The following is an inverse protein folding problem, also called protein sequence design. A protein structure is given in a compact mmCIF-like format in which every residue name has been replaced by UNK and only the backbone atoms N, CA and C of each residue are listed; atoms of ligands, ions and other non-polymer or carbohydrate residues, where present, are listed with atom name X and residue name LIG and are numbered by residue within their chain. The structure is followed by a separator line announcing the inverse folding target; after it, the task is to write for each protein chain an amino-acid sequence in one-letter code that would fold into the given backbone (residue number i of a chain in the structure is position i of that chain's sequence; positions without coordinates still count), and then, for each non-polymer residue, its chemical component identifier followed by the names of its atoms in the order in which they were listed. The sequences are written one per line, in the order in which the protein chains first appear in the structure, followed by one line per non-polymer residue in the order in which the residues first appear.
data_IF_989349743802
#
_entry.id   IF_989349743802
#
_cell.length_a   1.000
_cell.length_b   1.000
_cell.length_c   1.000
_cell.angle_alpha   90.00
_cell.angle_beta   90.00
_cell.angle_gamma   90.00
#
_symmetry.space_group_name_H-M   'P 1'
#
loop_
_entity.id
_entity.type
_entity.pdbx_description
1 polymer ?
#
# COMPACT_ATOMS: atom_id res chain seq x y z
N UNK A 1 64.86 12.45 -33.39
CA UNK A 1 64.14 13.99 -34.19
C UNK A 1 62.77 12.49 -34.71
N UNK A 2 61.63 13.22 -34.02
CA UNK A 2 60.27 12.51 -34.51
C UNK A 2 59.87 10.90 -34.13
N UNK A 3 59.11 10.75 -33.28
CA UNK A 3 57.92 11.56 -33.02
C UNK A 3 56.76 11.60 -34.37
N UNK A 4 55.64 10.44 -33.82
CA UNK A 4 53.93 10.83 -33.87
C UNK A 4 53.13 9.54 -34.56
N UNK A 5 52.29 9.01 -33.73
CA UNK A 5 51.20 8.38 -33.81
C UNK A 5 50.97 7.38 -32.96
N UNK A 6 50.14 8.10 -31.74
CA UNK A 6 48.58 8.09 -31.17
C UNK A 6 48.43 6.72 -31.32
N UNK A 7 48.09 6.47 -29.73
CA UNK A 7 46.24 6.49 -29.45
C UNK A 7 46.21 6.45 -27.80
N UNK A 8 45.80 7.66 -27.66
CA UNK A 8 45.27 7.41 -26.27
C UNK A 8 43.77 7.21 -26.22
N UNK A 9 43.76 5.60 -25.63
CA UNK A 9 42.54 5.44 -25.41
C UNK A 9 41.83 5.80 -24.12
N UNK A 10 41.42 6.78 -24.35
CA UNK A 10 40.53 7.55 -22.73
C UNK A 10 38.96 6.29 -22.81
N UNK A 11 39.18 5.54 -22.02
CA UNK A 11 38.06 5.01 -21.46
C UNK A 11 37.33 5.74 -20.79
N UNK A 12 36.15 6.29 -21.36
CA UNK A 12 35.87 7.18 -20.45
C UNK A 12 34.32 5.85 -20.00
N UNK A 13 34.74 5.07 -19.05
CA UNK A 13 33.63 4.31 -18.10
C UNK A 13 32.52 5.45 -17.90
N UNK A 14 31.25 5.51 -19.18
CA UNK A 14 30.60 5.98 -18.22
C UNK A 14 29.45 4.99 -17.52
N UNK A 15 29.69 4.95 -16.23
CA UNK A 15 28.74 4.21 -15.13
C UNK A 15 26.91 4.47 -15.57
N UNK A 16 26.99 2.97 -15.73
CA UNK A 16 25.70 2.79 -16.13
C UNK A 16 24.84 3.39 -14.91
N UNK A 17 23.82 4.19 -15.12
CA UNK A 17 23.01 5.12 -13.91
C UNK A 17 21.23 3.91 -13.98
N UNK A 18 21.08 3.91 -12.69
CA UNK A 18 19.91 3.30 -11.73
C UNK A 18 18.57 4.55 -11.49
N UNK A 19 17.52 3.67 -11.91
CA UNK A 19 16.82 5.20 -11.62
C UNK A 19 15.61 4.28 -10.45
N UNK A 20 16.04 5.39 -9.41
CA UNK A 20 15.31 5.40 -8.24
C UNK A 20 13.72 6.18 -8.42
N UNK A 21 13.07 5.76 -8.32
CA UNK A 21 11.33 6.16 -8.55
C UNK A 21 10.57 5.97 -7.44
N UNK A 22 10.15 7.27 -6.88
CA UNK A 22 9.64 7.47 -5.60
C UNK A 22 7.97 7.48 -5.90
N UNK A 23 6.59 6.81 -5.09
CA UNK A 23 5.87 6.69 -5.65
C UNK A 23 4.84 7.17 -4.86
N UNK A 24 3.76 7.02 -4.94
CA UNK A 24 2.53 7.92 -3.95
C UNK A 24 2.55 8.89 -3.29
N UNK A 25 2.17 9.60 -2.28
CA UNK A 25 2.54 10.90 -1.37
C UNK A 25 4.52 10.73 -1.10
N UNK A 26 4.85 10.42 -0.94
CA UNK A 26 6.88 10.48 -1.25
C UNK A 26 7.54 11.23 -2.55
N UNK A 27 6.84 11.07 -3.48
CA UNK A 27 7.36 11.71 -4.93
C UNK A 27 6.62 13.30 -4.70
N UNK A 28 5.61 13.76 -3.77
CA UNK A 28 4.96 15.08 -3.39
C UNK A 28 6.08 15.69 -2.31
N UNK A 29 6.44 14.47 -1.37
CA UNK A 29 7.04 15.04 -0.13
C UNK A 29 8.65 15.34 -0.63
N UNK A 30 9.06 14.85 -1.21
CA UNK A 30 10.40 14.89 -2.05
C UNK A 30 10.30 15.78 -3.08
N UNK A 31 9.37 15.99 -3.70
CA UNK A 31 9.60 16.48 -5.08
C UNK A 31 9.79 16.30 -5.56
N UNK A 32 10.22 15.25 -5.95
CA UNK A 32 10.70 14.50 -7.27
C UNK A 32 10.11 13.12 -7.47
N UNK A 33 10.36 12.75 -8.71
CA UNK A 33 9.58 11.40 -9.01
C UNK A 33 10.86 10.56 -8.81
N UNK A 34 12.14 11.16 -9.87
CA UNK A 34 12.83 9.83 -10.26
C UNK A 34 14.71 10.44 -9.60
N UNK A 35 15.07 10.02 -9.18
CA UNK A 35 16.52 10.44 -9.11
C UNK A 35 17.61 9.23 -9.55
N UNK A 36 18.07 9.88 -10.51
CA UNK A 36 19.49 8.65 -11.66
C UNK A 36 20.51 8.94 -10.48
N UNK A 37 20.93 7.92 -10.44
CA UNK A 37 21.82 7.35 -9.55
C UNK A 37 23.28 6.63 -9.93
N UNK A 38 24.59 7.08 -10.27
CA UNK A 38 25.40 6.55 -11.01
C UNK A 38 25.80 5.07 -10.16
N UNK A 39 25.53 3.69 -10.54
CA UNK A 39 25.73 2.65 -9.76
C UNK A 39 25.14 1.14 -10.19
N UNK A 40 25.41 1.00 -11.55
CA UNK A 40 24.72 -0.06 -12.49
C UNK A 40 25.76 -1.20 -11.74
N UNK A 41 26.21 -1.27 -11.39
CA UNK A 41 27.40 -2.29 -10.60
C UNK A 41 27.28 -2.92 -8.98
N UNK A 42 26.28 -1.71 -8.49
CA UNK A 42 26.29 -2.02 -6.88
C UNK A 42 24.94 -2.59 -6.59
N UNK A 43 24.95 -2.81 -5.50
CA UNK A 43 24.23 -3.16 -4.65
C UNK A 43 22.59 -2.53 -4.13
N UNK A 44 21.68 -2.83 -4.48
CA UNK A 44 20.52 -2.42 -4.15
C UNK A 44 20.53 -0.97 -2.72
N UNK A 45 20.94 -1.71 -1.84
CA UNK A 45 21.50 -0.85 -0.43
C UNK A 45 22.32 0.18 -0.81
N UNK A 46 23.42 -0.01 -1.54
CA UNK A 46 24.81 1.35 -1.92
C UNK A 46 23.63 2.03 -3.16
N UNK A 47 22.79 1.61 -3.67
CA UNK A 47 22.36 2.90 -4.86
C UNK A 47 21.48 3.43 -3.94
N UNK A 48 20.58 3.07 -3.07
CA UNK A 48 19.80 3.70 -2.31
C UNK A 48 20.44 4.14 -1.40
N UNK A 49 22.04 4.26 -0.70
CA UNK A 49 22.27 5.24 0.07
C UNK A 49 22.77 6.41 -0.72
N UNK A 50 23.24 6.10 -1.84
CA UNK A 50 23.89 7.02 -2.88
C UNK A 50 22.28 8.07 -3.15
N UNK A 51 21.54 7.41 -3.70
CA UNK A 51 20.05 8.37 -3.81
C UNK A 51 19.87 9.38 -2.51
N UNK A 52 19.91 8.96 -1.09
CA UNK A 52 19.47 9.68 -0.20
C UNK A 52 20.59 10.62 0.19
N UNK A 53 22.30 10.56 -0.23
CA UNK A 53 23.42 11.88 -0.64
C UNK A 53 22.67 12.49 -1.33
N UNK A 54 22.55 12.01 -2.59
CA UNK A 54 21.98 12.98 -3.28
C UNK A 54 20.60 13.94 -3.12
N UNK A 55 19.54 13.35 -2.38
CA UNK A 55 18.59 13.70 -1.94
C UNK A 55 17.74 13.68 -0.53
N UNK A 56 18.16 14.72 0.41
CA UNK A 56 18.33 15.00 1.77
C UNK A 56 16.70 14.09 1.92
N UNK A 57 15.73 14.73 1.98
CA UNK A 57 13.98 14.42 1.60
C UNK A 57 13.82 13.01 1.34
N UNK A 58 14.91 12.40 0.76
CA UNK A 58 14.95 10.48 0.89
C UNK A 58 15.14 9.93 2.11
N UNK A 59 15.31 10.27 3.09
CA UNK A 59 15.82 9.72 4.66
C UNK A 59 14.72 9.88 5.32
N UNK A 60 13.67 10.38 4.76
CA UNK A 60 12.11 9.73 5.39
C UNK A 60 12.02 8.57 5.29
N UNK A 61 12.28 7.68 4.37
CA UNK A 61 12.03 6.54 3.93
C UNK A 61 13.01 5.61 3.84
N UNK A 62 14.35 6.07 3.98
CA UNK A 62 15.67 5.13 3.51
C UNK A 62 16.60 5.20 4.45
N UNK A 63 17.11 5.07 5.78
CA UNK A 63 18.04 5.12 6.75
C UNK A 63 19.46 5.22 5.98
N UNK A 64 20.38 6.01 6.64
CA UNK A 64 22.08 6.22 6.34
C UNK A 64 22.82 4.78 5.72
N UNK A 65 22.13 3.88 6.02
CA UNK A 65 22.98 2.64 5.80
C UNK A 65 22.52 1.89 4.18
N UNK A 66 21.46 2.87 3.59
CA UNK A 66 20.89 2.34 2.45
C UNK A 66 19.55 1.43 2.84
N UNK A 67 18.93 1.55 4.17
CA UNK A 67 17.69 -0.01 4.53
C UNK A 67 16.52 1.50 4.27
N UNK A 68 15.20 0.34 3.63
CA UNK A 68 14.28 1.16 3.89
C UNK A 68 13.57 1.02 5.33
N UNK A 69 12.74 2.01 5.68
CA UNK A 69 12.58 2.93 6.95
C UNK A 69 10.50 1.93 7.53
N UNK A 70 10.21 1.74 8.52
CA UNK A 70 9.18 1.34 8.80
C UNK A 70 8.33 2.23 7.73
N UNK A 71 7.25 1.54 7.26
CA UNK A 71 5.97 1.93 6.28
C UNK A 71 6.49 2.20 4.85
N UNK A 72 7.39 2.06 4.35
CA UNK A 72 7.89 1.75 2.82
C UNK A 72 7.98 0.13 2.44
N UNK A 73 7.37 0.51 1.59
CA UNK A 73 8.02 -0.77 0.07
C UNK A 73 9.45 -0.65 -0.48
N UNK A 74 10.15 -1.24 -0.58
CA UNK A 74 11.21 -1.09 -1.47
C UNK A 74 11.16 -2.42 -2.97
N UNK A 75 11.32 -2.33 -4.01
CA UNK A 75 11.13 -3.40 -5.10
C UNK A 75 12.58 -2.70 -5.45
N UNK A 76 13.28 -3.73 -6.06
CA UNK A 76 14.28 -3.77 -6.98
C UNK A 76 14.03 -4.47 -7.62
N UNK A 77 14.34 -3.80 -8.92
CA UNK A 77 13.80 -4.31 -10.50
C UNK A 77 12.80 -4.87 -10.23
N UNK A 78 11.80 -5.07 -9.11
CA UNK A 78 10.40 -5.36 -8.81
C UNK A 78 10.48 -6.70 -8.29
N UNK A 79 11.42 -6.84 -7.58
CA UNK A 79 11.47 -7.97 -6.31
C UNK A 79 11.72 -7.20 -5.36
N UNK A 80 10.57 -7.78 -3.89
CA UNK A 80 10.34 -6.83 -2.85
C UNK A 80 12.25 -7.29 -2.84
N UNK A 81 12.61 -6.32 -1.44
CA UNK A 81 14.20 -6.30 -1.31
C UNK A 81 14.36 -7.31 0.29
N UNK A 82 13.26 -7.88 0.55
CA UNK A 82 13.34 -8.57 1.52
C UNK A 82 13.77 -9.84 1.12
N UNK A 83 13.62 -10.39 -0.20
CA UNK A 83 13.66 -11.49 -0.92
C UNK A 83 14.99 -11.95 -1.39
N UNK A 84 15.62 -10.47 -1.63
CA UNK A 84 17.28 -10.49 -1.92
C UNK A 84 18.31 -9.76 -0.79
N UNK A 85 18.92 -10.26 -1.46
CA UNK A 85 20.81 -9.67 -0.44
C UNK A 85 20.94 -8.77 -0.50
N UNK A 86 21.53 -7.62 0.22
CA UNK A 86 21.90 -6.64 0.01
C UNK A 86 22.88 -5.76 -1.33
N UNK A 87 23.51 -7.16 -1.67
CA UNK A 87 24.44 -6.40 -2.92
C UNK A 87 23.94 -7.16 -3.94
N UNK A 88 23.05 -7.77 -4.32
CA UNK A 88 22.15 -8.01 -5.40
C UNK A 88 21.79 -6.51 -6.41
N UNK A 89 22.73 -6.48 -7.57
CA UNK A 89 22.63 -5.15 -8.53
C UNK A 89 21.68 -5.35 -9.00
N UNK A 90 21.43 -4.05 -9.27
CA UNK A 90 20.15 -3.33 -9.99
C UNK A 90 20.13 -3.17 -11.86
N UNK A 91 19.55 -3.95 -12.45
CA UNK A 91 19.55 -3.87 -13.77
C UNK A 91 18.76 -2.42 -13.91
N UNK A 92 17.57 -1.59 -13.76
CA UNK A 92 16.81 -1.03 -14.33
C UNK A 92 16.40 0.08 -13.04
N UNK A 93 15.74 -0.82 -12.31
CA UNK A 93 14.76 0.45 -11.20
C UNK A 93 15.12 0.17 -9.51
N UNK A 94 15.01 0.95 -8.73
CA UNK A 94 14.74 0.43 -7.61
C UNK A 94 13.13 1.81 -7.27
N UNK A 95 11.84 0.77 -6.80
CA UNK A 95 11.11 1.74 -6.68
C UNK A 95 10.68 1.97 -5.30
N UNK A 96 10.50 3.10 -4.73
CA UNK A 96 10.66 3.29 -3.22
C UNK A 96 8.90 3.69 -2.79
N UNK A 97 7.89 2.93 -2.12
CA UNK A 97 6.65 3.20 -2.41
C UNK A 97 6.45 3.60 -0.36
N UNK A 98 5.40 4.36 -0.12
CA UNK A 98 4.82 4.60 1.31
C UNK A 98 4.03 3.19 1.34
N UNK A 99 3.70 2.46 2.19
CA UNK A 99 3.19 1.39 2.51
C UNK A 99 1.97 1.91 3.75
N UNK A 100 2.18 3.01 4.56
CA UNK A 100 1.38 3.35 5.37
C UNK A 100 -0.18 3.69 4.55
N UNK A 101 -1.28 3.19 5.80
CA UNK A 101 -2.33 3.43 5.38
C UNK A 101 -2.46 5.09 5.56
N UNK A 102 -2.32 6.05 4.94
CA UNK A 102 -2.68 7.53 5.28
C UNK A 102 -2.89 7.84 6.31
N UNK A 103 -1.44 8.77 6.75
CA UNK A 103 -1.53 9.77 7.52
C UNK A 103 0.22 10.38 6.67
N UNK A 104 0.20 11.48 6.42
CA UNK A 104 1.38 11.96 6.28
C UNK A 104 1.90 11.97 7.51
N UNK A 105 3.71 11.70 7.19
CA UNK A 105 4.83 11.50 8.05
C UNK A 105 5.47 13.08 7.35
N UNK A 106 4.96 14.38 8.83
CA UNK A 106 5.74 15.26 9.13
C UNK A 106 5.99 16.25 7.97
N UNK A 107 5.46 17.16 8.32
CA UNK A 107 5.67 18.63 7.66
C UNK A 107 6.38 18.63 9.40
N UNK A 108 7.56 18.93 9.70
CA UNK A 108 8.55 19.51 10.72
C UNK A 108 7.61 19.20 12.24
N UNK A 109 7.19 18.81 13.09
CA UNK A 109 6.89 19.36 14.33
C UNK A 109 5.59 19.48 14.59
N UNK A 110 4.94 18.71 13.73
CA UNK A 110 3.16 18.22 14.41
C UNK A 110 2.95 17.03 14.74
N UNK A 111 2.64 17.33 16.02
CA UNK A 111 1.91 15.48 15.85
C UNK A 111 0.62 14.31 15.62
N UNK A 112 1.08 13.84 15.01
CA UNK A 112 0.34 12.62 14.16
C UNK A 112 -1.59 12.33 15.42
N UNK A 113 -2.43 13.44 14.89
CA UNK A 113 -3.37 13.34 15.38
C UNK A 113 -4.22 11.57 15.73
N UNK A 114 -4.25 10.96 16.22
CA UNK A 114 -4.22 9.40 16.36
C UNK A 114 -6.07 9.73 16.70
N UNK A 115 -7.17 8.68 15.95
CA UNK A 115 -8.27 8.86 16.74
C UNK A 115 -8.51 7.10 17.27
N UNK A 116 -8.52 6.80 18.04
CA UNK A 116 -8.83 5.27 18.85
C UNK A 116 -10.36 5.30 18.48
N UNK A 117 -10.65 4.29 18.12
CA UNK A 117 -12.12 3.76 17.90
C UNK A 117 -11.98 2.78 19.22
N UNK A 118 -13.43 3.04 19.57
CA UNK A 118 -13.96 1.92 20.52
C UNK A 118 -15.06 0.80 19.75
N UNK A 119 -15.24 -0.19 20.12
CA UNK A 119 -16.21 -1.39 19.49
C UNK A 119 -17.59 -0.75 19.80
N UNK A 120 -17.77 0.36 20.43
CA UNK A 120 -19.16 1.03 20.43
C UNK A 120 -19.39 2.41 19.33
N UNK A 121 -18.42 2.70 18.39
CA UNK A 121 -17.83 3.24 17.67
C UNK A 121 -18.09 2.57 16.47
N UNK A 122 -17.49 1.16 16.47
CA UNK A 122 -17.56 0.20 15.65
C UNK A 122 -19.25 -0.40 14.82
N UNK A 123 -19.59 -0.40 16.46
CA UNK A 123 -21.34 -0.99 16.46
C UNK A 123 -22.52 -0.10 15.30
N UNK A 124 -22.26 1.63 16.27
CA UNK A 124 -22.81 2.61 15.29
C UNK A 124 -22.41 3.00 13.51
N UNK A 125 -21.07 2.34 13.68
CA UNK A 125 -20.26 2.30 11.94
C UNK A 125 -21.27 1.17 11.10
N UNK A 126 -21.24 0.07 11.76
CA UNK A 126 -21.71 -0.91 11.59
C UNK A 126 -23.16 -0.65 11.04
N UNK A 127 -23.98 -0.68 11.71
CA UNK A 127 -25.38 0.02 11.79
C UNK A 127 -25.69 1.20 10.66
N UNK A 128 -25.13 2.03 10.71
CA UNK A 128 -25.42 2.97 9.55
C UNK A 128 -24.94 2.56 8.25
N UNK A 129 -23.77 1.52 8.12
CA UNK A 129 -23.59 1.33 6.76
C UNK A 129 -24.78 0.04 6.39
N UNK A 130 -25.00 -1.18 7.55
CA UNK A 130 -26.29 -1.78 7.01
C UNK A 130 -27.80 -1.31 6.94
N UNK A 131 -27.98 0.12 7.54
CA UNK A 131 -28.88 0.69 7.05
C UNK A 131 -28.92 1.31 5.59
N UNK A 132 -27.76 2.04 5.29
CA UNK A 132 -27.49 2.41 3.91
C UNK A 132 -27.79 0.82 2.40
N UNK A 133 -26.91 0.10 2.87
CA UNK A 133 -27.15 -1.10 2.27
C UNK A 133 -28.99 -1.41 1.97
N UNK A 134 -29.33 -1.52 3.36
CA UNK A 134 -30.93 -1.95 2.89
C UNK A 134 -31.57 -0.86 2.56
N UNK A 135 -31.20 0.32 2.88
CA UNK A 135 -32.19 1.73 1.99
C UNK A 135 -31.89 1.96 0.02
N UNK A 136 -30.56 0.93 -0.07
CA UNK A 136 -30.89 1.10 -1.29
C UNK A 136 -31.05 -0.16 -2.03
N UNK A 137 -31.64 -1.14 -1.46
CA UNK A 137 -32.54 -2.33 -1.89
C UNK A 137 -30.77 -3.10 -2.49
N UNK A 138 -29.94 -3.03 -1.88
CA UNK A 138 -29.40 -4.33 -2.23
C UNK A 138 -29.25 -5.11 -1.49
N UNK A 139 -29.80 -6.46 -1.88
CA UNK A 139 -29.15 -7.60 -0.89
C UNK A 139 -28.03 -8.41 -1.26
N UNK A 140 -27.39 -8.56 -0.59
CA UNK A 140 -26.20 -9.22 -0.41
C UNK A 140 -26.38 -10.52 -0.32
N UNK A 141 -26.22 -11.74 -1.08
CA UNK A 141 -25.79 -13.24 -1.26
C UNK A 141 -24.74 -13.64 -0.42
N UNK A 142 -23.62 -12.91 -0.18
CA UNK A 142 -22.26 -13.43 -0.21
C UNK A 142 -21.69 -11.62 0.27
N UNK A 143 -20.99 -11.86 1.58
CA UNK A 143 -19.85 -10.64 1.94
C UNK A 143 -18.83 -11.43 1.68
N UNK A 144 -17.62 -10.53 1.23
CA UNK A 144 -16.49 -11.21 1.27
C UNK A 144 -15.54 -9.90 2.04
N UNK A 145 -14.39 -10.40 3.03
CA UNK A 145 -13.82 -9.45 4.01
C UNK A 145 -12.57 -9.49 2.92
N UNK A 146 -11.97 -8.23 3.28
CA UNK A 146 -10.58 -8.22 2.71
C UNK A 146 -9.58 -7.97 4.02
N UNK A 147 -8.82 -9.29 3.64
CA UNK A 147 -7.70 -9.48 5.17
C UNK A 147 -6.63 -8.35 4.94
N UNK A 148 -6.19 -8.15 6.54
CA UNK A 148 -6.87 -8.44 7.51
C UNK A 148 -7.93 -7.41 8.17
N UNK A 149 -7.92 -6.33 8.04
CA UNK A 149 -8.97 -5.21 8.38
C UNK A 149 -10.11 -5.20 7.87
N UNK A 150 -10.90 -5.68 6.85
CA UNK A 150 -12.14 -6.36 6.71
C UNK A 150 -12.92 -7.38 7.17
N UNK A 151 -12.00 -8.25 8.12
CA UNK A 151 -12.69 -9.99 8.76
C UNK A 151 -14.04 -9.05 9.33
N UNK A 152 -13.37 -8.01 10.57
CA UNK A 152 -14.51 -7.54 11.60
C UNK A 152 -15.74 -6.87 11.17
N UNK A 153 -15.75 -6.27 10.06
CA UNK A 153 -16.90 -5.18 9.83
C UNK A 153 -17.25 -6.51 8.57
N UNK A 154 -16.37 -7.69 8.43
CA UNK A 154 -17.56 -8.11 7.13
C UNK A 154 -18.76 -9.53 7.81
N UNK A 155 -17.77 -9.65 9.31
CA UNK A 155 -18.88 -10.44 10.30
C UNK A 155 -19.67 -9.74 10.35
N UNK A 156 -19.39 -8.37 11.30
CA UNK A 156 -20.71 -7.57 12.00
C UNK A 156 -21.85 -7.18 10.57
N UNK A 157 -21.48 -7.41 9.65
CA UNK A 157 -22.56 -6.23 8.60
C UNK A 157 -23.19 -8.09 8.14
N UNK A 158 -22.71 -9.62 8.24
CA UNK A 158 -22.99 -10.40 7.67
C UNK A 158 -24.19 -11.03 8.80
N UNK A 159 -24.29 -10.32 10.31
CA UNK A 159 -24.89 -10.59 11.25
C UNK A 159 -26.14 -9.47 11.00
N UNK A 160 -25.52 -8.43 10.41
CA UNK A 160 -26.98 -7.25 10.63
C UNK A 160 -27.57 -7.18 9.35
N UNK A 161 -27.30 -8.16 8.39
CA UNK A 161 -28.17 -7.86 7.34
C UNK A 161 -28.45 -9.71 6.91
N UNK A 162 -28.38 -10.31 8.01
CA UNK A 162 -28.75 -11.87 8.13
C UNK A 162 -27.74 -12.70 6.63
N UNK A 163 -26.84 -12.29 5.99
CA UNK A 163 -25.99 -13.12 5.18
C UNK A 163 -25.40 -14.39 6.01
N UNK A 164 -25.66 -15.42 5.43
CA UNK A 164 -24.71 -16.52 5.86
C UNK A 164 -23.32 -17.04 5.30
N UNK A 165 -23.10 -16.48 3.93
CA UNK A 165 -22.33 -16.67 3.21
C UNK A 165 -20.82 -15.83 3.12
N UNK A 166 -19.69 -16.11 4.23
CA UNK A 166 -19.07 -14.93 4.15
C UNK A 166 -17.33 -15.79 3.65
N UNK A 167 -17.29 -15.23 2.62
CA UNK A 167 -15.42 -15.33 2.18
C UNK A 167 -14.54 -14.52 2.94
N UNK A 168 -13.18 -14.77 2.46
CA UNK A 168 -12.19 -14.05 2.79
C UNK A 168 -11.26 -13.72 1.15
N UNK A 169 -10.95 -12.63 1.13
CA UNK A 169 -9.37 -12.81 0.47
C UNK A 169 -8.26 -11.98 1.08
N UNK A 170 -6.84 -12.27 0.66
CA UNK A 170 -5.72 -12.07 1.02
C UNK A 170 -4.87 -11.17 -0.14
N UNK A 171 -4.97 -10.27 -0.80
CA UNK A 171 -4.59 -9.12 -1.55
C UNK A 171 -3.24 -8.37 -1.81
N UNK A 172 -2.46 -8.48 -2.19
CA UNK A 172 -0.91 -8.69 -2.06
C UNK A 172 -0.26 -7.81 -3.23
N UNK A 173 -0.40 -6.22 -3.22
CA UNK A 173 0.24 -5.78 -4.97
C UNK A 173 1.67 -6.20 -4.84
N UNK A 174 2.11 -6.81 -5.90
CA UNK A 174 3.03 -7.23 -6.48
C UNK A 174 3.13 -6.64 -7.35
N UNK A 175 4.33 -6.17 -7.20
CA UNK A 175 5.44 -5.34 -8.60
C UNK A 175 6.61 -6.60 -8.75
N UNK A 176 6.71 -6.99 -10.02
CA UNK A 176 7.32 -7.88 -10.67
C UNK A 176 8.57 -7.19 -11.35
N UNK A 177 9.65 -7.63 -12.00
CA UNK A 177 10.17 -6.33 -13.00
C UNK A 177 9.34 -6.47 -13.88
N UNK A 178 10.02 -5.23 -14.64
CA UNK A 178 9.05 -5.24 -16.42
C UNK A 178 8.25 -4.88 -16.61
N UNK A 179 7.26 -4.54 -14.82
CA UNK A 179 5.66 -4.37 -14.86
C UNK A 179 5.63 -2.78 -14.49
N UNK A 180 5.13 -1.91 -15.47
CA UNK A 180 4.88 -0.78 -14.98
C UNK A 180 3.60 -0.53 -13.92
N UNK A 181 3.05 -1.40 -13.58
CA UNK A 181 1.92 -1.16 -12.33
C UNK A 181 1.92 -2.13 -11.64
N UNK A 182 1.53 -2.36 -10.17
CA UNK A 182 1.37 -3.49 -9.14
C UNK A 182 0.47 -3.83 -9.95
N UNK A 183 0.55 -5.29 -9.84
CA UNK A 183 -0.23 -6.39 -9.98
C UNK A 183 -0.99 -7.02 -8.40
N UNK A 184 -2.31 -6.93 -8.70
CA UNK A 184 -2.71 -7.54 -7.41
C UNK A 184 -2.61 -8.89 -7.86
N UNK A 185 -1.80 -9.35 -6.46
CA UNK A 185 -1.72 -10.92 -6.49
C UNK A 185 -2.60 -11.32 -4.95
N UNK A 186 -3.35 -12.56 -5.91
CA UNK A 186 -4.13 -13.04 -4.68
C UNK A 186 -3.11 -14.23 -3.66
N UNK A 187 -2.87 -13.99 -2.87
CA UNK A 187 -2.36 -14.48 -1.67
C UNK A 187 -3.29 -15.89 -0.87
N UNK A 188 -4.70 -15.06 -1.04
CA UNK A 188 -5.49 -16.43 -0.95
C UNK A 188 -6.79 -15.68 -1.67
N UNK A 189 -6.97 -17.11 -2.61
CA UNK A 189 -7.90 -16.94 -3.17
C UNK A 189 -9.64 -17.29 -2.32
N UNK A 190 -10.54 -16.57 -2.99
CA UNK A 190 -11.85 -17.15 -2.71
C UNK A 190 -12.22 -18.63 -3.02
N UNK A 191 -12.88 -19.50 -1.30
CA UNK A 191 -12.95 -20.57 -1.35
C UNK A 191 -14.26 -20.82 -1.19
N UNK A 192 -15.21 -19.69 -1.67
CA UNK A 192 -16.75 -19.52 -2.02
C UNK A 192 -17.01 -19.17 -3.11
N UNK A 193 -18.21 -20.02 -3.38
CA UNK A 193 -19.32 -19.87 -4.94
C UNK A 193 -20.08 -18.48 -4.30
N UNK A 194 -19.30 -17.57 -5.54
CA UNK A 194 -19.84 -15.91 -5.84
C UNK A 194 -20.29 -15.97 -7.01
N UNK A 195 -19.99 -16.82 -7.97
CA UNK A 195 -20.97 -16.87 -9.32
C UNK A 195 -22.14 -16.83 -9.59
N UNK A 196 -22.68 -15.21 -10.49
CA UNK A 196 -24.04 -15.16 -10.31
C UNK A 196 -25.00 -14.81 -9.08
N UNK A 197 -24.30 -14.13 -8.04
CA UNK A 197 -24.48 -14.10 -6.82
C UNK A 197 -24.11 -12.27 -6.78
N UNK A 198 -24.95 -11.63 -5.61
CA UNK A 198 -24.33 -10.51 -5.62
C UNK A 198 -23.66 -10.71 -4.44
N UNK A 199 -22.68 -10.14 -4.92
CA UNK A 199 -21.23 -9.51 -3.70
C UNK A 199 -21.03 -8.38 -2.85
N UNK A 200 -21.13 -8.44 -1.59
CA UNK A 200 -20.59 -7.35 -0.97
C UNK A 200 -18.77 -7.44 -0.68
N UNK A 201 -17.96 -6.47 -1.01
CA UNK A 201 -16.84 -6.31 -0.92
C UNK A 201 -16.56 -5.55 0.71
N UNK A 202 -15.66 -5.92 1.52
CA UNK A 202 -15.51 -5.13 2.80
C UNK A 202 -14.69 -4.84 3.75
N UNK A 203 -14.10 -3.66 3.36
CA UNK A 203 -12.51 -3.30 4.51
C UNK A 203 -13.54 -2.88 5.52
N UNK A 204 -12.00 -2.06 6.44
CA UNK A 204 -12.31 -1.41 7.63
C UNK A 204 -12.32 0.23 7.22
N UNK A 205 -11.35 0.22 6.31
CA UNK A 205 -10.93 1.68 5.55
C UNK A 205 -11.08 2.07 3.80
N UNK A 206 -11.42 2.85 3.55
CA UNK A 206 -11.03 2.95 2.36
C UNK A 206 -9.59 4.56 2.35
N UNK A 207 -8.50 3.97 2.42
CA UNK A 207 -7.36 5.28 2.53
C UNK A 207 -7.31 5.99 0.86
N UNK A 208 -6.50 4.98 0.25
CA UNK A 208 -5.75 5.52 -0.97
C UNK A 208 -7.07 5.16 -2.15
N UNK A 209 -7.85 3.89 -1.89
CA UNK A 209 -8.86 2.96 -2.14
C UNK A 209 -8.25 1.92 -3.77
N UNK A 210 -7.09 1.61 -3.49
CA UNK A 210 -6.09 0.40 -4.21
C UNK A 210 -6.64 -0.46 -3.88
N UNK A 211 -6.94 -1.09 -2.65
CA UNK A 211 -6.70 -2.33 -2.00
C UNK A 211 -8.13 -2.96 -2.69
N UNK A 212 -9.32 -1.74 -2.21
CA UNK A 212 -10.53 -1.89 -2.62
C UNK A 212 -10.81 -2.36 -4.31
N UNK A 213 -10.28 -1.23 -5.13
CA UNK A 213 -10.10 -1.61 -6.69
C UNK A 213 -9.53 -2.89 -7.08
N UNK A 214 -8.22 -3.44 -6.49
CA UNK A 214 -8.02 -4.80 -6.25
C UNK A 214 -9.03 -5.70 -6.19
N UNK A 215 -9.34 -5.51 -4.96
CA UNK A 215 -10.74 -6.66 -4.62
C UNK A 215 -11.66 -6.67 -5.31
N UNK A 216 -11.61 -5.58 -5.85
CA UNK A 216 -13.10 -5.70 -7.26
C UNK A 216 -12.56 -6.71 -8.34
N UNK A 217 -11.26 -6.38 -8.92
CA UNK A 217 -10.51 -6.98 -10.12
C UNK A 217 -10.49 -8.25 -9.64
N UNK A 218 -10.10 -8.64 -8.91
CA UNK A 218 -10.06 -10.00 -8.26
C UNK A 218 -11.24 -11.10 -7.74
N UNK A 219 -12.33 -10.20 -7.71
CA UNK A 219 -13.45 -10.61 -6.77
C UNK A 219 -14.22 -10.74 -8.67
N UNK A 220 -13.84 -9.81 -9.61
CA UNK A 220 -15.28 -9.86 -10.84
C UNK A 220 -14.47 -11.22 -11.82
N UNK A 221 -13.35 -11.89 -11.26
CA UNK A 221 -12.96 -13.02 -11.63
C UNK A 221 -13.76 -14.19 -11.65
N UNK A 222 -14.23 -14.22 -10.67
CA UNK A 222 -15.20 -15.10 -10.22
C UNK A 222 -16.92 -15.18 -11.06
N UNK A 223 -16.95 -14.21 -11.34
CA UNK A 223 -18.08 -13.87 -12.53
C UNK A 223 -19.64 -13.92 -11.78
N UNK A 224 -19.52 -12.42 -10.08
CA UNK A 224 -20.73 -12.01 -9.75
C UNK A 224 -21.94 -11.45 -10.48
N UNK A 225 -23.05 -11.74 -10.33
CA UNK A 225 -23.71 -10.90 -10.72
C UNK A 225 -24.11 -9.41 -10.62
N UNK A 226 -23.46 -9.26 -9.24
CA UNK A 226 -23.27 -7.68 -9.09
C UNK A 226 -22.16 -7.73 -7.82
N UNK A 227 -21.05 -6.81 -8.05
CA UNK A 227 -20.25 -5.93 -6.92
C UNK A 227 -20.71 -5.00 -6.16
N UNK A 228 -20.61 -4.94 -5.12
CA UNK A 228 -20.99 -3.87 -3.99
C UNK A 228 -19.31 -3.73 -3.16
N UNK A 229 -19.49 -2.42 -2.42
CA UNK A 229 -18.17 -2.26 -1.60
C UNK A 229 -18.40 -1.37 -0.80
N UNK A 230 -18.21 -1.98 0.78
CA UNK A 230 -18.46 -1.49 1.60
C UNK A 230 -17.35 -1.46 2.70
N UNK A 231 -16.79 0.17 3.43
CA UNK A 231 -16.45 0.35 4.52
C UNK A 231 -16.77 0.87 5.58
N UNK A 232 -16.10 0.36 6.89
CA UNK A 232 -16.39 1.49 7.91
C UNK A 232 -16.28 2.88 7.66
N UNK A 233 -14.90 3.47 7.30
CA UNK A 233 -15.06 4.55 7.19
C UNK A 233 -13.62 4.99 5.55
N UNK A 234 -14.07 5.97 5.48
CA UNK A 234 -13.53 6.85 4.29
C UNK A 234 -12.33 7.70 4.62
N UNK A 235 -10.91 7.51 3.47
CA UNK A 235 -10.18 9.50 3.73
C UNK A 235 -10.81 10.18 3.10
N UNK A 236 -10.73 11.34 3.31
CA UNK A 236 -10.94 12.50 2.35
C UNK A 236 -10.52 12.66 0.71
N UNK A 237 -8.63 11.86 0.49
CA UNK A 237 -8.56 11.78 -0.53
C UNK A 237 -8.29 10.08 -1.32
N UNK A 238 -9.69 9.49 -1.12
CA UNK A 238 -9.43 7.68 -1.68
C UNK A 238 -9.78 8.43 -2.76
N UNK A 239 -9.17 7.92 -3.66
CA UNK A 239 -9.20 7.71 -4.99
C UNK A 239 -10.84 6.56 -5.40
N UNK A 240 -10.91 5.73 -4.41
CA UNK A 240 -12.28 4.84 -4.26
C UNK A 240 -13.07 5.13 -3.59
N UNK A 241 -14.19 5.68 -3.73
CA UNK A 241 -15.51 6.02 -2.88
C UNK A 241 -16.21 4.80 -3.10
N UNK A 242 -16.44 4.02 -1.71
CA UNK A 242 -17.07 2.63 -1.77
C UNK A 242 -18.61 3.28 -2.05
N UNK A 243 -19.30 2.12 -2.04
CA UNK A 243 -20.72 1.96 -2.60
C UNK A 243 -21.29 2.60 -1.06
N UNK A 244 -21.16 2.06 -0.02
CA UNK A 244 -21.26 2.18 1.56
C UNK A 244 -20.57 2.25 2.49
N UNK A 245 -20.18 3.61 3.00
CA UNK A 245 -19.71 3.78 4.19
C UNK A 245 -20.22 4.83 5.08
N UNK A 246 -19.87 4.75 6.52
CA UNK A 246 -20.12 5.30 7.59
C UNK A 246 -20.01 6.70 7.45
N UNK A 247 -18.51 7.57 7.63
CA UNK A 247 -17.88 8.44 7.90
C UNK A 247 -16.89 8.95 7.32
N UNK A 248 -16.41 10.08 6.82
CA UNK A 248 -14.77 10.34 6.28
C UNK A 248 -14.70 10.69 7.64
N UNK A 249 -13.31 10.71 7.58
CA UNK A 249 -12.42 10.69 8.52
C UNK A 249 -10.53 11.30 8.14
N UNK A 250 -10.32 12.51 8.78
CA UNK A 250 -9.10 12.81 8.20
C UNK A 250 -7.75 12.71 9.19
N UNK A 251 -8.09 12.09 9.61
CA UNK A 251 -7.06 11.12 10.82
C UNK A 251 -6.61 10.04 10.88
N UNK A 252 -5.44 9.56 11.36
CA UNK A 252 -5.32 8.19 11.25
C UNK A 252 -6.10 7.44 12.49
N UNK A 253 -6.67 6.65 12.13
CA UNK A 253 -7.65 5.62 12.72
C UNK A 253 -6.89 4.18 13.23
N UNK A 254 -7.51 4.21 14.46
CA UNK A 254 -6.66 3.05 15.10
C UNK A 254 -7.90 2.21 15.96
N UNK A 255 -8.23 1.04 14.97
CA UNK A 255 -9.30 0.43 15.36
C UNK A 255 -9.04 -0.94 16.41
N UNK A 256 -9.97 -1.10 17.27
CA UNK A 256 -9.77 -2.04 18.15
C UNK A 256 -8.97 -3.16 17.69
N UNK A 257 -8.80 -3.82 16.83
CA UNK A 257 -8.05 -5.21 16.33
C UNK A 257 -6.74 -4.90 15.88
N UNK A 258 -6.52 -3.78 15.96
CA UNK A 258 -4.95 -3.55 15.24
C UNK A 258 -4.21 -2.30 16.27
N UNK A 259 -4.82 -1.75 17.67
CA UNK A 259 -4.31 -1.28 18.54
C UNK A 259 -2.71 -1.72 18.89
N UNK A 260 -2.12 -2.97 19.12
CA UNK A 260 -1.02 -3.11 19.32
C UNK A 260 0.05 -3.24 18.13
N UNK A 261 -0.63 -3.58 17.12
CA UNK A 261 0.32 -3.56 15.68
C UNK A 261 0.59 -1.86 15.69
N UNK A 262 -0.59 -0.79 15.90
CA UNK A 262 0.26 0.45 15.29
C UNK A 262 0.92 0.81 16.75
N UNK A 263 0.78 0.48 18.12
CA UNK A 263 1.78 0.68 18.93
C UNK A 263 2.98 0.28 18.96
N UNK A 264 3.00 -0.96 18.52
CA UNK A 264 4.73 -1.30 17.28
C UNK A 264 5.22 -0.89 16.56
N UNK A 265 3.90 -0.24 15.49
CA UNK A 265 4.97 0.42 14.32
C UNK A 265 5.28 2.16 14.91
N UNK A 266 4.11 3.03 15.78
CA UNK A 266 4.77 3.81 16.42
C UNK A 266 5.85 4.06 17.13
N UNK A 267 6.08 3.04 18.06
CA UNK A 267 7.63 2.64 18.65
C UNK A 267 8.93 2.53 17.93
N UNK A 268 8.35 1.75 17.01
CA UNK A 268 9.62 1.70 15.66
C UNK A 268 9.59 2.44 15.12
N UNK A 269 9.01 3.26 15.14
CA UNK A 269 9.15 4.42 14.38
C UNK A 269 9.43 6.12 15.04
N UNK A 270 9.57 5.61 16.06
CA UNK A 270 10.44 6.53 17.15
C UNK A 270 9.20 7.47 18.14
N UNK A 271 8.40 7.60 17.88
CA UNK A 271 7.08 8.10 18.53
C UNK A 271 6.82 7.36 20.40
N UNK A 272 7.12 8.47 20.88
CA UNK A 272 6.57 7.84 22.35
C UNK A 272 5.11 7.63 22.56
N UNK A 273 4.71 6.66 22.93
CA UNK A 273 3.65 6.24 22.95
C UNK A 273 3.00 5.68 24.32
#
# INVERSE_FOLDING_TARGET
MNSVYSTEGGSSSTSRKVRVRLMGGLRERVGREIIEVEGGELGWSAVLRKAVEQVEGLKEAIDEEGRPKPGYLVFVDGVDYRLLPEDQEVEEEVIVLPVTHGGSKEVSGRRVELIHLTWRDIEHAVSDVADKIVRSGFEPEVIVGILRGGIVPALLLADALGVKNIGVVEIKLYTSVGVRKPRPFLRQPLVIEVKDKNVLIVDDVSDSGLTLQHAIEAVDLYLPAQVKTATLYIKPWTNLVPDYYSKSLDKWIVFPWERREVEEELRASGYNV
#
